data_IF_840727852418
#
_entry.id   IF_840727852418
#
_cell.length_a   1.000
_cell.length_b   1.000
_cell.length_c   1.000
_cell.angle_alpha   90.00
_cell.angle_beta   90.00
_cell.angle_gamma   90.00
#
_symmetry.space_group_name_H-M   'P 1'
#
loop_
_entity.id
_entity.type
_entity.pdbx_description
1 polymer ?
#
# COMPACT_ATOMS: atom_id res chain seq x y z
N UNK A 1 4.72 15.06 10.66
CA UNK A 1 3.42 14.20 11.26
C UNK A 1 3.98 13.11 11.97
N UNK A 2 4.94 12.60 12.34
CA UNK A 2 5.57 11.51 13.52
C UNK A 2 6.03 12.19 14.11
N UNK A 3 6.86 13.22 13.77
CA UNK A 3 7.99 13.97 14.50
C UNK A 3 6.92 14.72 15.52
N UNK A 4 5.48 15.39 15.01
CA UNK A 4 4.52 16.36 15.79
C UNK A 4 4.17 15.25 16.98
N UNK A 5 4.06 14.15 16.87
CA UNK A 5 3.56 12.96 17.65
C UNK A 5 4.42 12.98 18.78
N UNK A 6 5.84 13.19 18.47
CA UNK A 6 6.68 12.92 19.65
C UNK A 6 7.41 11.29 19.68
N UNK A 7 6.75 11.01 18.36
CA UNK A 7 7.38 9.39 17.77
C UNK A 7 8.86 9.46 16.97
N UNK A 8 9.57 8.94 18.06
CA UNK A 8 10.60 8.64 17.30
C UNK A 8 11.25 7.59 16.82
N UNK A 9 10.68 7.00 16.07
CA UNK A 9 10.98 5.71 15.76
C UNK A 9 12.41 4.98 15.40
N UNK A 10 13.77 5.61 14.91
CA UNK A 10 14.89 5.29 15.44
C UNK A 10 14.93 5.29 16.59
N UNK A 11 14.51 5.30 18.20
CA UNK A 11 14.94 4.94 19.45
C UNK A 11 14.09 3.59 19.87
N UNK A 12 13.41 2.89 18.91
CA UNK A 12 12.48 1.73 19.53
C UNK A 12 14.12 0.71 19.63
N UNK A 13 14.37 0.67 20.30
CA UNK A 13 15.45 -0.59 20.98
C UNK A 13 14.98 -1.99 21.28
N UNK A 14 14.95 -2.76 20.70
CA UNK A 14 14.66 -3.92 21.41
C UNK A 14 15.39 -4.47 22.57
N UNK A 15 14.39 -4.53 23.54
CA UNK A 15 14.72 -5.47 24.46
C UNK A 15 15.23 -6.46 24.80
N UNK A 16 16.27 -6.83 25.70
CA UNK A 16 16.71 -8.38 25.33
C UNK A 16 15.58 -8.94 26.51
N UNK A 17 15.01 -8.69 27.00
CA UNK A 17 13.74 -9.59 27.79
C UNK A 17 12.78 -9.23 27.68
N UNK A 18 11.64 -9.60 27.81
CA UNK A 18 10.31 -8.77 28.17
C UNK A 18 9.39 -10.29 29.02
N UNK A 19 8.46 -9.21 30.14
CA UNK A 19 7.58 -10.51 30.59
C UNK A 19 6.42 -10.06 30.28
N UNK A 20 5.79 -11.48 30.27
CA UNK A 20 4.53 -11.66 29.65
C UNK A 20 3.29 -12.42 30.62
N UNK A 21 2.24 -12.09 31.08
CA UNK A 21 1.18 -13.17 31.32
C UNK A 21 0.85 -14.33 30.86
N UNK A 22 0.76 -15.28 31.53
CA UNK A 22 0.70 -16.39 30.59
C UNK A 22 -0.95 -16.43 29.94
N UNK A 23 -2.06 -15.41 30.27
CA UNK A 23 -3.01 -15.14 29.88
C UNK A 23 -2.77 -14.42 28.18
N UNK A 24 -1.82 -13.81 28.06
CA UNK A 24 -1.75 -12.69 26.46
C UNK A 24 -0.74 -14.09 25.92
N UNK A 25 -0.02 -14.74 26.22
CA UNK A 25 0.50 -15.44 25.25
C UNK A 25 -0.59 -17.11 25.52
N UNK A 26 -1.47 -16.90 25.86
CA UNK A 26 -2.89 -18.42 25.26
C UNK A 26 -3.66 -17.80 24.46
N UNK A 27 -4.18 -16.01 24.42
CA UNK A 27 -4.52 -15.42 23.40
C UNK A 27 -3.95 -14.92 22.38
N UNK A 28 -2.50 -14.78 22.31
CA UNK A 28 -2.08 -14.86 20.86
C UNK A 28 -1.53 -15.57 20.42
N UNK A 29 -2.28 -17.02 21.33
CA UNK A 29 -1.34 -18.93 20.89
C UNK A 29 -0.44 -18.09 20.19
N UNK A 30 0.82 -17.81 20.47
CA UNK A 30 1.93 -17.86 20.27
C UNK A 30 2.68 -17.43 21.45
N UNK A 31 4.07 -17.58 21.10
CA UNK A 31 5.09 -17.97 22.39
C UNK A 31 6.40 -17.44 21.78
N UNK A 32 6.69 -16.85 20.73
CA UNK A 32 8.25 -15.88 20.08
C UNK A 32 8.45 -14.56 20.72
N UNK A 33 9.26 -14.75 21.48
CA UNK A 33 10.17 -13.05 21.83
C UNK A 33 9.58 -12.20 21.02
N UNK A 34 9.64 -12.06 19.52
CA UNK A 34 9.75 -10.98 18.91
C UNK A 34 8.42 -10.61 18.94
N UNK A 35 7.31 -11.18 18.65
CA UNK A 35 5.69 -11.25 18.73
C UNK A 35 6.06 -10.04 20.25
N UNK A 36 6.26 -10.59 21.35
CA UNK A 36 6.29 -9.84 22.56
C UNK A 36 6.56 -8.87 22.87
N UNK A 37 7.72 -8.17 22.07
CA UNK A 37 8.68 -6.77 22.11
C UNK A 37 7.97 -6.06 22.77
N UNK A 38 8.40 -5.42 24.07
CA UNK A 38 7.64 -3.99 24.58
C UNK A 38 7.72 -2.61 23.55
N UNK A 39 8.37 -2.47 22.50
CA UNK A 39 7.87 -1.50 21.41
C UNK A 39 6.73 -2.15 20.84
N UNK A 40 6.03 -2.79 20.36
CA UNK A 40 4.89 -3.25 19.82
C UNK A 40 3.62 -2.37 20.77
N UNK A 41 4.18 -2.52 21.94
CA UNK A 41 2.76 -2.05 22.98
C UNK A 41 2.62 -0.27 23.26
N UNK A 42 4.16 0.04 22.89
CA UNK A 42 4.35 1.66 22.36
C UNK A 42 3.89 2.12 21.63
N UNK A 43 3.94 1.25 20.35
CA UNK A 43 3.29 1.77 18.90
C UNK A 43 1.41 1.96 19.18
N UNK A 44 1.13 0.51 19.67
CA UNK A 44 -0.16 0.54 19.64
C UNK A 44 -0.60 1.87 20.79
N UNK A 45 -0.14 1.90 21.99
CA UNK A 45 -0.58 2.38 22.58
C UNK A 45 -0.37 4.00 22.49
N UNK A 46 0.62 4.71 21.30
CA UNK A 46 0.36 5.39 20.04
C UNK A 46 -0.53 5.83 19.47
N UNK A 47 -0.81 5.11 19.05
CA UNK A 47 -2.04 5.30 18.30
C UNK A 47 -3.56 5.44 19.08
N UNK A 48 -3.51 4.54 20.14
CA UNK A 48 -4.46 4.39 21.38
C UNK A 48 -4.79 6.03 21.84
N UNK A 49 -3.60 6.80 22.10
CA UNK A 49 -3.62 8.31 22.75
C UNK A 49 -3.86 8.81 21.54
N UNK A 50 -4.20 9.12 20.40
CA UNK A 50 -4.46 9.70 19.28
C UNK A 50 -5.72 9.24 19.35
N UNK A 51 -6.41 8.41 18.90
CA UNK A 51 -7.58 7.69 19.02
C UNK A 51 -8.00 6.96 20.29
N UNK A 52 -8.81 7.03 21.07
CA UNK A 52 -8.94 5.94 22.05
C UNK A 52 -9.91 5.60 22.14
N UNK A 53 -10.83 5.47 20.65
CA UNK A 53 -11.66 4.86 20.32
C UNK A 53 -11.68 4.11 19.03
N UNK A 54 -10.08 3.98 18.61
CA UNK A 54 -9.69 3.38 17.26
C UNK A 54 -10.18 1.56 17.11
N UNK A 55 -10.66 1.51 16.22
CA UNK A 55 -11.07 0.20 15.68
C UNK A 55 -9.96 -0.53 15.20
N UNK A 56 -10.45 -1.89 15.08
CA UNK A 56 -9.50 -2.92 14.28
C UNK A 56 -10.35 -2.64 12.73
N UNK A 57 -9.10 -3.09 11.48
CA UNK A 57 -10.18 -3.44 10.49
C UNK A 57 -10.90 -4.13 9.97
N UNK A 58 -11.21 -5.12 10.53
CA UNK A 58 -12.31 -5.53 10.80
C UNK A 58 -13.41 -5.04 10.93
N UNK A 59 -13.48 -4.72 12.12
CA UNK A 59 -14.78 -3.43 12.83
C UNK A 59 -14.83 -2.28 11.64
N UNK A 60 -14.27 -2.22 10.64
CA UNK A 60 -14.42 -0.80 9.82
C UNK A 60 -14.85 -1.50 8.54
N UNK A 61 -13.94 -1.76 7.92
CA UNK A 61 -13.84 -2.35 6.79
C UNK A 61 -15.35 -3.07 5.93
N UNK A 62 -16.13 -2.34 4.98
CA UNK A 62 -16.68 -3.03 4.55
C UNK A 62 -16.79 -4.25 4.44
N UNK A 63 -15.42 -4.77 3.23
CA UNK A 63 -15.21 -5.81 2.88
C UNK A 63 -13.63 -5.85 3.07
N UNK A 64 -13.32 -7.33 3.20
CA UNK A 64 -12.18 -7.45 3.27
C UNK A 64 -12.03 -9.36 2.35
N UNK A 65 -10.99 -9.52 1.46
CA UNK A 65 -11.12 -10.52 0.47
C UNK A 65 -9.56 -10.85 0.33
N UNK A 66 -9.20 -12.21 -0.27
CA UNK A 66 -7.77 -12.49 -0.92
C UNK A 66 -8.42 -12.57 -2.24
N UNK A 67 -7.76 -11.93 -3.50
CA UNK A 67 -7.69 -12.30 -4.75
C UNK A 67 -7.60 -13.54 -5.56
N UNK A 68 -7.29 -13.46 -6.91
CA UNK A 68 -7.59 -14.83 -7.60
C UNK A 68 -6.48 -15.18 -8.02
N UNK A 69 -6.30 -16.61 -8.06
CA UNK A 69 -5.01 -17.00 -8.99
C UNK A 69 -4.99 -16.70 -10.53
N UNK A 70 -4.44 -16.76 -11.28
CA UNK A 70 -5.13 -16.57 -12.90
C UNK A 70 -3.71 -17.59 -13.54
N UNK A 71 -4.16 -18.70 -13.89
CA UNK A 71 -3.02 -19.35 -14.87
C UNK A 71 -2.68 -19.05 -16.29
N UNK A 72 -2.83 -17.81 -17.01
CA UNK A 72 -2.35 -17.06 -18.14
C UNK A 72 -3.03 -15.48 -18.32
N UNK A 73 -0.88 -14.93 -18.18
CA UNK A 73 -1.58 -13.49 -18.31
C UNK A 73 -1.22 -13.52 -20.08
N UNK A 74 -2.49 -12.61 -20.70
CA UNK A 74 -2.79 -11.73 -22.30
C UNK A 74 -2.23 -10.10 -22.08
N UNK A 75 -1.94 -9.76 -22.87
CA UNK A 75 -1.34 -8.13 -23.24
C UNK A 75 -2.98 -7.42 -23.48
N UNK A 76 -3.18 -5.89 -22.90
CA UNK A 76 -4.34 -5.85 -22.45
C UNK A 76 -4.90 -5.86 -23.66
N UNK A 77 -6.10 -5.77 -23.66
CA UNK A 77 -7.20 -5.54 -24.90
C UNK A 77 -8.53 -5.51 -24.17
N UNK A 78 -9.14 -5.04 -25.44
CA UNK A 78 -10.82 -4.71 -25.47
C UNK A 78 -11.14 -6.24 -24.76
N UNK A 79 -11.99 -6.12 -24.03
CA UNK A 79 -12.73 -7.01 -22.96
C UNK A 79 -11.90 -8.10 -22.40
N UNK A 80 -10.64 -7.73 -22.10
CA UNK A 80 -10.43 -8.04 -21.30
C UNK A 80 -10.13 -7.15 -19.32
N UNK A 81 -9.36 -7.44 -18.46
CA UNK A 81 -9.55 -6.64 -17.34
C UNK A 81 -7.90 -6.62 -17.05
N UNK A 82 -7.75 -5.92 -15.87
CA UNK A 82 -6.33 -5.52 -15.25
C UNK A 82 -6.16 -6.87 -14.33
N UNK A 83 -4.67 -7.16 -14.11
CA UNK A 83 -4.57 -8.56 -13.47
C UNK A 83 -3.44 -7.77 -11.90
N UNK A 84 -3.93 -7.33 -10.94
CA UNK A 84 -3.01 -6.57 -10.21
C UNK A 84 -2.04 -7.96 -9.37
N UNK A 85 -0.56 -7.65 -8.77
CA UNK A 85 -0.17 -8.07 -8.62
C UNK A 85 0.43 -7.76 -7.16
N UNK A 86 1.10 -8.33 -5.96
CA UNK A 86 1.96 -7.60 -5.25
C UNK A 86 3.15 -6.47 -5.47
N UNK A 87 3.58 -6.93 -6.98
CA UNK A 87 4.42 -6.07 -7.21
C UNK A 87 4.44 -4.63 -8.01
N UNK A 88 3.07 -4.76 -7.91
CA UNK A 88 2.27 -3.45 -8.37
C UNK A 88 1.79 -2.14 -8.07
N UNK A 89 2.45 -2.98 -6.42
CA UNK A 89 1.90 -1.80 -5.11
C UNK A 89 3.35 -1.40 -4.58
N UNK A 90 2.91 0.17 -4.60
CA UNK A 90 4.01 0.76 -4.05
C UNK A 90 3.56 2.45 -3.39
N UNK A 91 3.95 2.67 -2.38
CA UNK A 91 4.04 4.03 -2.18
C UNK A 91 2.88 4.58 -2.19
N UNK A 92 1.54 3.87 -1.77
CA UNK A 92 -0.06 4.57 -2.44
C UNK A 92 -0.37 4.37 -3.21
N UNK A 93 -0.02 3.46 -4.48
CA UNK A 93 -0.28 3.77 -5.45
C UNK A 93 -0.21 2.20 -6.20
N UNK A 94 -0.64 1.74 -7.32
CA UNK A 94 -0.68 0.85 -7.89
C UNK A 94 -0.56 1.02 -9.15
N UNK A 95 0.65 0.72 -10.42
CA UNK A 95 0.96 0.67 -11.60
C UNK A 95 0.59 -0.61 -12.02
N UNK A 96 0.42 -0.77 -13.67
CA UNK A 96 -0.01 -1.73 -13.84
C UNK A 96 1.04 -2.23 -14.90
N UNK A 97 1.47 -2.80 -15.28
CA UNK A 97 1.99 -3.18 -16.85
C UNK A 97 0.85 -4.05 -17.51
N UNK A 98 0.14 -3.58 -18.95
CA UNK A 98 -0.48 -3.83 -19.67
C UNK A 98 -0.18 -5.21 -20.49
N UNK A 99 1.15 -6.27 -19.99
CA UNK A 99 0.99 -7.32 -20.77
C UNK A 99 0.37 -8.25 -19.30
N UNK A 100 -0.09 -7.94 -18.39
CA UNK A 100 -1.12 -8.75 -17.07
C UNK A 100 -2.09 -8.24 -16.94
N UNK A 101 -2.86 -8.57 -17.96
CA UNK A 101 -4.36 -9.12 -18.31
C UNK A 101 -5.08 -10.33 -18.41
N UNK A 102 -6.09 -10.62 -18.19
CA UNK A 102 -6.89 -11.51 -17.94
C UNK A 102 -8.54 -11.60 -18.36
N UNK A 103 -8.75 -12.57 -18.49
CA UNK A 103 -10.23 -13.05 -19.06
C UNK A 103 -11.13 -12.56 -17.93
N UNK A 104 -12.25 -11.39 -17.76
CA UNK A 104 -12.82 -11.32 -16.42
C UNK A 104 -13.75 -12.68 -16.32
N UNK A 105 -14.32 -13.04 -17.54
CA UNK A 105 -15.38 -14.15 -17.33
C UNK A 105 -14.86 -15.95 -16.32
N UNK A 106 -13.58 -15.40 -16.32
CA UNK A 106 -12.81 -16.62 -15.17
C UNK A 106 -12.45 -16.25 -14.01
N UNK A 107 -13.35 -15.03 -13.36
CA UNK A 107 -12.98 -14.60 -11.91
C UNK A 107 -14.47 -14.00 -11.45
N UNK A 108 -14.31 -14.13 -10.11
CA UNK A 108 -15.25 -13.61 -9.68
C UNK A 108 -15.40 -12.45 -8.52
N UNK A 109 -14.36 -12.23 -8.20
CA UNK A 109 -13.71 -11.62 -7.59
C UNK A 109 -13.11 -9.94 -8.13
N UNK A 110 -13.92 -8.72 -7.86
CA UNK A 110 -13.44 -7.55 -8.57
C UNK A 110 -13.26 -6.72 -7.91
N UNK A 111 -12.06 -5.71 -8.12
CA UNK A 111 -11.66 -4.26 -7.21
C UNK A 111 -12.49 -3.54 -7.95
N UNK A 112 -12.54 -2.27 -6.59
CA UNK A 112 -13.53 -1.08 -7.05
C UNK A 112 -13.04 0.12 -6.68
N UNK A 113 -12.99 1.01 -7.48
CA UNK A 113 -12.12 2.69 -7.37
C UNK A 113 -12.24 2.27 -5.55
N UNK A 114 -11.13 3.35 -5.05
CA UNK A 114 -11.29 3.40 -3.72
C UNK A 114 -10.90 2.46 -3.27
N UNK A 115 -10.83 1.30 -3.63
CA UNK A 115 -10.45 -0.56 -3.25
C UNK A 115 -8.89 0.27 -2.41
N UNK A 116 -8.19 -0.39 -1.26
CA UNK A 116 -7.26 -0.11 -0.16
C UNK A 116 -6.09 -1.94 -0.66
N UNK A 117 -5.44 -2.15 -1.45
CA UNK A 117 -4.83 -3.37 -2.10
C UNK A 117 -3.16 -3.40 -1.11
N UNK A 118 -3.00 -4.78 -0.73
CA UNK A 118 -1.76 -5.23 -0.67
C UNK A 118 -0.85 -6.17 -0.86
N UNK A 119 0.47 -6.55 -0.71
CA UNK A 119 1.08 -7.88 -1.22
C UNK A 119 0.76 -8.75 0.41
N UNK A 120 0.61 -10.01 -0.21
CA UNK A 120 0.29 -11.02 1.22
C UNK A 120 2.06 -11.50 1.16
N UNK A 121 3.07 -11.54 0.29
CA UNK A 121 4.15 -12.71 0.05
C UNK A 121 4.86 -11.34 -0.99
N UNK A 122 6.11 -11.24 0.13
CA UNK A 122 7.84 -10.41 -0.84
C UNK A 122 7.27 -8.99 -0.52
N UNK A 123 6.32 -8.28 -0.77
CA UNK A 123 6.17 -6.99 -0.45
C UNK A 123 4.99 -6.45 0.74
N UNK A 124 4.81 -7.18 1.48
CA UNK A 124 4.26 -7.22 2.26
C UNK A 124 4.45 -5.76 3.61
N UNK A 125 3.17 -5.16 3.62
CA UNK A 125 3.07 -3.64 4.24
C UNK A 125 3.43 -2.53 3.14
N UNK A 126 3.28 -2.58 2.02
CA UNK A 126 2.84 -1.75 1.09
C UNK A 126 1.46 -1.68 0.62
N UNK A 127 1.18 -0.49 0.49
CA UNK A 127 -0.46 -0.30 0.39
C UNK A 127 -0.51 0.48 -0.77
N UNK A 128 -1.57 0.59 -1.50
CA UNK A 128 -1.90 0.98 -2.99
C UNK A 128 -3.22 1.35 -2.49
N UNK A 129 -4.09 2.38 -3.84
CA UNK A 129 -5.26 2.35 -3.76
C UNK A 129 -5.91 1.89 -5.64
N UNK A 130 -6.67 1.38 -5.72
CA UNK A 130 -7.17 1.16 -7.14
C UNK A 130 -7.78 2.66 -7.25
N UNK A 131 -6.86 3.04 -8.25
CA UNK A 131 -7.66 4.38 -8.91
C UNK A 131 -9.07 3.53 -10.40
N UNK A 132 -9.35 5.01 -10.64
CA UNK A 132 -10.86 4.97 -11.61
C UNK A 132 -10.43 4.21 -13.01
N UNK A 133 -8.92 4.27 -13.06
CA UNK A 133 -8.57 3.15 -14.66
C UNK A 133 -8.37 1.91 -14.46
N UNK A 134 -8.31 1.46 -13.19
CA UNK A 134 -8.30 0.12 -12.38
C UNK A 134 -9.65 -0.34 -12.16
N UNK A 135 -10.59 0.13 -11.97
CA UNK A 135 -11.65 -0.03 -11.79
C UNK A 135 -12.32 -1.22 -11.75
N UNK A 136 -12.72 -2.40 -12.00
CA UNK A 136 -12.85 -3.52 -12.12
C UNK A 136 -12.22 -4.48 -12.48
N UNK A 137 -10.97 -4.48 -11.95
CA UNK A 137 -9.40 -4.98 -12.44
C UNK A 137 -9.95 -6.89 -11.26
N UNK A 138 -9.16 -7.49 -11.68
CA UNK A 138 -8.88 -8.62 -10.68
C UNK A 138 -7.36 -8.72 -10.03
N UNK A 139 -7.25 -8.89 -8.55
CA UNK A 139 -6.30 -9.00 -8.00
C UNK A 139 -5.46 -10.39 -7.89
N UNK A 140 -4.59 -10.66 -7.94
CA UNK A 140 -3.79 -11.71 -7.80
C UNK A 140 -3.93 -12.50 -6.23
N UNK A 141 -3.92 -13.91 -6.38
CA UNK A 141 -3.97 -14.61 -4.91
C UNK A 141 -2.77 -14.36 -3.83
N UNK A 142 -1.93 -13.89 -4.29
CA UNK A 142 -0.94 -13.02 -3.57
C UNK A 142 -1.13 -11.41 -3.27
N UNK A 143 -2.44 -10.78 -3.37
CA UNK A 143 -2.85 -9.46 -3.25
C UNK A 143 -4.24 -9.68 -2.10
N UNK A 144 -4.35 -9.07 -1.28
CA UNK A 144 -5.28 -8.46 0.03
C UNK A 144 -5.61 -7.52 -0.57
N UNK A 145 -7.40 -7.50 -0.45
CA UNK A 145 -7.89 -6.11 -1.34
C UNK A 145 -9.06 -5.93 -0.03
N UNK A 146 -9.33 -4.51 0.44
CA UNK A 146 -10.68 -4.35 1.46
C UNK A 146 -10.95 -2.63 0.85
N UNK A 147 -12.02 -2.75 1.54
CA UNK A 147 -12.88 -1.52 1.14
C UNK A 147 -13.10 -0.59 2.50
N UNK A 148 -12.60 0.61 2.66
CA UNK A 148 -13.19 1.51 3.93
C UNK A 148 -14.49 2.02 3.31
N UNK A 149 -15.39 2.45 4.36
CA UNK A 149 -16.38 3.60 4.85
C UNK A 149 -16.04 4.85 4.12
N UNK A 150 -17.06 5.24 3.26
CA UNK A 150 -16.70 6.73 2.34
C UNK A 150 -16.28 8.08 3.43
N UNK A 151 -16.29 7.88 4.62
CA UNK A 151 -16.19 8.69 5.85
C UNK A 151 -14.34 8.67 6.21
N UNK A 152 -13.81 7.49 5.58
CA UNK A 152 -11.90 7.12 4.99
C UNK A 152 -11.93 7.50 3.91
N UNK A 153 -10.89 8.63 3.99
CA UNK A 153 -10.18 8.82 2.49
C UNK A 153 -9.48 7.91 2.22
N UNK A 154 -9.65 7.02 1.35
CA UNK A 154 -8.48 5.77 0.75
C UNK A 154 -7.38 6.04 0.54
N UNK A 155 -6.17 7.10 -0.20
CA UNK A 155 -5.16 7.76 -0.28
C UNK A 155 -4.81 7.82 1.22
N UNK A 156 -5.93 8.78 2.12
CA UNK A 156 -5.01 9.15 3.67
C UNK A 156 -4.53 7.50 4.43
N UNK A 157 -5.57 6.70 4.21
CA UNK A 157 -5.32 5.82 4.52
C UNK A 157 -4.48 4.29 4.28
N UNK A 158 -4.49 4.61 3.13
CA UNK A 158 -3.33 3.94 2.56
C UNK A 158 -1.75 4.43 3.11
N UNK A 159 -1.30 5.65 2.75
CA UNK A 159 -1.05 6.75 4.08
C UNK A 159 -0.46 6.42 5.30
N UNK A 160 -0.95 5.68 6.10
CA UNK A 160 -1.43 5.64 7.02
C UNK A 160 -0.92 4.18 7.20
N UNK A 161 -1.21 3.30 6.44
CA UNK A 161 -0.94 1.77 6.26
C UNK A 161 0.42 1.57 6.06
N UNK A 162 1.14 2.49 4.95
CA UNK A 162 2.00 2.72 4.42
C UNK A 162 3.08 3.55 5.76
N UNK A 163 2.72 3.78 6.80
CA UNK A 163 3.62 4.46 7.88
C UNK A 163 4.71 2.88 8.75
N UNK A 164 5.58 3.71 9.03
CA UNK A 164 6.60 2.64 9.93
C UNK A 164 6.13 2.19 10.91
N UNK A 165 4.82 2.90 11.96
CA UNK A 165 4.10 2.36 12.46
C UNK A 165 3.50 1.08 12.18
N UNK A 166 2.81 1.17 11.17
CA UNK A 166 1.88 -0.18 11.02
C UNK A 166 3.06 -1.33 10.37
N UNK A 167 3.51 -0.81 9.68
CA UNK A 167 4.94 -1.61 8.78
C UNK A 167 5.74 -2.40 10.32
N UNK A 168 5.80 -2.04 11.20
CA UNK A 168 6.49 -2.37 12.80
C UNK A 168 5.18 -3.41 12.67
N UNK A 169 3.96 -3.24 13.20
CA UNK A 169 2.75 -3.61 13.68
C UNK A 169 2.83 -4.84 12.89
N UNK A 170 2.73 -4.73 11.31
CA UNK A 170 2.83 -5.51 10.39
C UNK A 170 3.55 -7.15 10.35
N UNK A 171 5.12 -6.75 10.84
CA UNK A 171 6.06 -7.41 10.96
C UNK A 171 5.53 -8.02 12.53
N UNK A 172 5.34 -7.61 12.82
CA UNK A 172 5.13 -8.85 14.14
C UNK A 172 4.87 -9.37 14.07
N UNK A 173 3.07 -9.64 13.50
CA UNK A 173 1.45 -10.31 13.16
C UNK A 173 2.62 -11.44 11.89
N UNK A 174 3.43 -11.40 11.41
CA UNK A 174 4.27 -12.11 10.10
C UNK A 174 4.42 -13.05 10.69
N UNK A 175 3.84 -14.41 10.08
CA UNK A 175 5.09 -15.57 10.22
C UNK A 175 5.67 -16.31 9.25
N UNK A 176 6.82 -16.91 10.31
CA UNK A 176 7.76 -17.81 8.99
C UNK A 176 9.13 -17.02 8.90
N UNK A 177 10.40 -17.57 9.25
CA UNK A 177 11.46 -17.53 9.30
C UNK A 177 12.32 -17.03 7.70
N UNK A 178 12.00 -17.61 6.99
CA UNK A 178 12.32 -17.42 5.55
C UNK A 178 11.38 -16.87 4.53
N UNK A 179 10.16 -16.72 4.48
CA UNK A 179 9.36 -15.98 3.82
C UNK A 179 7.92 -15.48 4.57
N UNK A 180 7.94 -14.47 5.08
CA UNK A 180 6.88 -13.65 5.85
C UNK A 180 5.69 -13.67 4.91
N UNK A 181 4.60 -13.78 5.63
CA UNK A 181 3.25 -13.77 5.16
C UNK A 181 2.07 -12.88 6.16
N UNK A 182 1.72 -12.37 4.91
CA UNK A 182 0.46 -10.92 5.33
C UNK A 182 -0.92 -12.25 5.23
N UNK A 183 -1.53 -12.69 6.04
CA UNK A 183 -2.95 -13.29 5.76
C UNK A 183 -4.22 -12.27 6.45
N UNK A 184 -5.41 -12.60 5.22
CA UNK A 184 -6.39 -11.57 6.48
C UNK A 184 -6.34 -11.91 7.12
N UNK A 185 -6.71 -12.72 8.19
CA UNK A 185 -6.64 -12.59 9.93
C UNK A 185 -5.57 -11.67 10.35
N UNK A 186 -4.70 -11.81 10.28
CA UNK A 186 -3.34 -10.87 10.30
C UNK A 186 -3.77 -9.41 9.79
N UNK A 187 -4.04 -8.89 8.75
CA UNK A 187 -4.73 -7.67 8.08
C UNK A 187 -5.79 -7.14 8.98
N UNK A 188 -7.16 -8.14 9.22
CA UNK A 188 -7.75 -7.93 9.84
C UNK A 188 -7.74 -6.72 11.57
N UNK A 189 -6.59 -7.77 12.03
CA UNK A 189 -6.41 -7.26 13.44
C UNK A 189 -5.48 -5.75 13.55
N UNK A 190 -5.40 -5.30 12.44
CA UNK A 190 -4.87 -3.83 12.52
C UNK A 190 -5.48 -2.83 12.69
N UNK A 191 -4.42 -1.68 13.63
CA UNK A 191 -5.80 -0.86 14.26
C UNK A 191 -5.70 0.39 13.33
N UNK A 192 -6.87 0.91 13.27
CA UNK A 192 -6.98 2.12 12.40
C UNK A 192 -7.74 3.00 13.57
N UNK A 193 -7.44 4.18 13.51
CA UNK A 193 -7.91 5.32 13.98
C UNK A 193 -8.61 6.17 13.25
N UNK A 194 -9.78 6.61 13.58
CA UNK A 194 -10.43 7.74 12.98
C UNK A 194 -9.62 9.03 12.99
N UNK A 195 -9.55 9.17 11.73
CA UNK A 195 -8.71 10.92 11.64
C UNK A 195 -9.50 12.05 10.83
N UNK A 196 -9.54 12.78 11.43
CA UNK A 196 -11.01 13.81 11.62
C UNK A 196 -10.58 13.91 9.95
N UNK A 197 -12.10 13.91 9.65
CA UNK A 197 -12.49 14.38 7.93
C UNK A 197 -11.96 15.36 7.23
N UNK A 198 -12.20 16.59 8.23
CA UNK A 198 -11.31 18.00 8.03
C UNK A 198 -10.19 17.63 7.21
N UNK A 199 -9.28 17.15 8.12
CA UNK A 199 -7.78 16.53 8.24
C UNK A 199 -7.31 15.50 7.07
N UNK A 200 -8.24 14.97 6.82
CA UNK A 200 -8.11 13.76 5.86
C UNK A 200 -8.22 14.67 4.50
N UNK A 201 -9.28 15.13 4.07
CA UNK A 201 -9.40 16.14 2.88
C UNK A 201 -7.98 16.72 2.75
N UNK A 202 -7.54 17.70 4.03
CA UNK A 202 -6.30 18.70 3.59
C UNK A 202 -5.16 17.20 3.30
N UNK A 203 -4.84 16.46 3.84
CA UNK A 203 -3.80 15.66 3.71
C UNK A 203 -3.91 14.56 2.64
N UNK A 204 -5.39 14.65 1.62
CA UNK A 204 -5.61 14.17 0.40
C UNK A 204 -4.74 15.13 -0.62
N UNK A 205 -5.40 16.23 -0.58
CA UNK A 205 -4.73 17.33 -1.47
C UNK A 205 -3.30 17.21 -1.35
N UNK A 206 -2.50 17.35 -0.37
CA UNK A 206 -1.25 17.16 -0.63
C UNK A 206 -1.00 15.96 -1.21
N UNK A 207 -1.00 14.61 -0.78
CA UNK A 207 -1.10 13.31 -1.41
C UNK A 207 -1.58 13.41 -3.16
N UNK A 208 -2.59 13.97 -3.27
CA UNK A 208 -2.66 14.18 -4.54
C UNK A 208 -1.80 15.07 -5.70
N UNK A 209 -1.00 16.22 -4.97
CA UNK A 209 -0.33 17.19 -5.45
C UNK A 209 0.89 16.43 -5.91
N UNK A 210 1.15 15.71 -4.62
CA UNK A 210 2.42 14.62 -4.49
C UNK A 210 2.68 13.60 -5.52
N UNK A 211 1.09 12.76 -5.85
CA UNK A 211 1.37 11.70 -7.36
C UNK A 211 1.51 12.43 -8.65
N UNK A 212 0.85 14.21 -8.64
CA UNK A 212 1.02 14.89 -9.70
C UNK A 212 2.23 15.60 -9.86
N UNK A 213 3.19 15.72 -9.36
CA UNK A 213 4.53 15.92 -9.45
C UNK A 213 5.72 14.68 -9.70
N UNK A 214 5.03 13.96 -8.66
CA UNK A 214 5.83 12.46 -9.27
C UNK A 214 5.56 11.75 -10.87
N UNK A 215 4.35 12.52 -11.15
CA UNK A 215 3.78 11.94 -12.88
C UNK A 215 5.00 12.74 -13.53
N UNK A 216 4.94 13.82 -13.56
CA UNK A 216 5.36 14.94 -14.01
C UNK A 216 7.03 14.65 -13.79
N UNK A 217 7.89 14.59 -12.90
CA UNK A 217 8.95 14.36 -12.88
C UNK A 217 9.26 12.82 -13.62
N UNK A 218 8.61 11.69 -13.56
CA UNK A 218 8.55 10.81 -14.42
C UNK A 218 8.33 11.15 -15.83
N UNK A 219 7.30 11.61 -16.06
CA UNK A 219 7.37 12.44 -17.59
C UNK A 219 8.79 13.13 -18.24
N UNK A 220 8.98 13.65 -17.45
CA UNK A 220 9.98 14.92 -17.99
C UNK A 220 11.88 13.81 -17.79
N UNK A 221 11.83 12.93 -16.49
CA UNK A 221 12.80 12.45 -17.26
C UNK A 221 13.12 11.24 -18.19
N UNK A 222 11.69 10.76 -18.58
CA UNK A 222 11.79 10.14 -20.31
C UNK A 222 11.61 11.09 -21.30
N UNK A 223 11.66 12.02 -21.29
CA UNK A 223 11.74 13.16 -22.37
C UNK A 223 12.86 13.75 -22.38
N UNK A 224 13.99 13.36 -21.43
CA UNK A 224 15.09 13.83 -21.01
C UNK A 224 16.20 12.62 -22.01
N UNK A 225 15.67 11.39 -21.05
CA UNK A 225 16.70 10.38 -21.69
C UNK A 225 16.28 10.26 -23.59
N UNK A 226 15.06 10.17 -24.01
CA UNK A 226 14.31 10.19 -25.81
C UNK A 226 15.68 11.63 -26.26
N UNK A 227 15.45 12.69 -25.86
CA UNK A 227 16.46 13.56 -26.22
C UNK A 227 17.52 13.25 -26.23
N UNK A 228 18.35 13.10 -25.20
CA UNK A 228 19.90 12.26 -25.59
C UNK A 228 19.95 11.43 -26.51
N UNK A 229 18.80 10.69 -26.99
CA UNK A 229 18.84 9.26 -27.66
C UNK A 229 18.48 10.12 -29.10
N UNK A 230 18.17 11.29 -29.41
CA UNK A 230 17.83 11.70 -30.59
C UNK A 230 19.42 12.44 -30.92
N UNK A 231 19.94 13.31 -30.11
CA UNK A 231 21.02 13.71 -30.35
C UNK A 231 21.99 12.80 -30.80
N UNK A 232 22.14 11.71 -30.02
CA UNK A 232 23.07 11.00 -30.51
C UNK A 232 22.95 10.75 -31.97
N UNK A 233 21.43 10.14 -32.55
CA UNK A 233 20.99 9.14 -33.57
C UNK A 233 20.73 10.25 -34.39
N UNK A 234 20.21 11.07 -34.11
CA UNK A 234 20.21 12.45 -35.43
C UNK A 234 21.14 13.96 -35.61
N UNK A 235 21.03 14.72 -34.47
CA UNK A 235 21.80 15.58 -34.25
C UNK A 235 21.31 16.58 -33.35
N UNK A 236 22.08 17.36 -31.99
CA UNK A 236 21.56 18.02 -31.19
C UNK A 236 21.11 19.26 -30.94
N UNK A 237 20.30 19.41 -32.44
CA UNK A 237 19.55 21.14 -32.89
C UNK A 237 17.99 20.23 -32.87
N UNK A 238 17.92 19.05 -33.55
CA UNK A 238 16.88 18.58 -33.43
C UNK A 238 16.44 17.55 -32.33
N UNK A 239 16.79 17.37 -31.63
CA UNK A 239 16.77 16.98 -29.89
C UNK A 239 16.28 18.03 -29.28
N UNK A 240 16.83 19.17 -29.39
CA UNK A 240 15.97 20.50 -28.36
C UNK A 240 15.10 21.05 -28.79
N UNK A 241 14.89 21.09 -29.82
CA UNK A 241 13.55 21.07 -30.69
C UNK A 241 12.46 20.78 -29.62
N UNK A 242 12.68 19.07 -30.30
CA UNK A 242 11.64 18.27 -29.64
C UNK A 242 11.74 18.09 -28.15
N UNK A 243 12.79 18.53 -27.56
CA UNK A 243 12.29 18.44 -25.61
C UNK A 243 11.55 19.66 -25.84
N UNK A 244 11.94 20.78 -26.20
CA UNK A 244 11.23 22.19 -25.81
C UNK A 244 9.67 22.21 -26.23
N UNK A 245 9.52 21.40 -27.31
CA UNK A 245 8.11 21.22 -27.68
C UNK A 245 7.57 20.33 -26.58
N UNK A 246 7.81 19.42 -26.29
CA UNK A 246 7.67 17.98 -25.71
C UNK A 246 7.16 18.62 -23.99
N UNK A 247 7.51 19.49 -23.50
CA UNK A 247 8.05 20.14 -22.83
C UNK A 247 6.65 21.36 -22.41
N UNK A 248 5.92 21.87 -22.94
CA UNK A 248 5.11 22.40 -23.02
C UNK A 248 3.91 22.04 -23.25
N UNK A 249 3.45 20.71 -23.40
CA UNK A 249 2.30 20.02 -23.95
C UNK A 249 2.07 19.64 -22.10
#
# INVERSE_FOLDING_TARGET
MLSELGVDICKFETEVFSVRRYTDILSAERMDAEYFQPKYDKLISTILKYDPKAKTLDDVAIYLFTGEYADKYMLFDKGLCHYVRGTDIYDGIVEIDLFHSVDPQKHSKFVCEGDIVTGRVGTIGNFGVISKELDNSVCSDNVLCFHLPNDYIPNVYALYFNSSIINELTNRMSRGSVQQRMNQETLRELIIPYIKYDTQIELNEIILCSFELMNKSKRLLECAKKAVEMAIEIDEFTAFQWLEDSMRE
#
